data_IF_234804510202
#
_entry.id   IF_234804510202
#
_cell.length_a   1.000
_cell.length_b   1.000
_cell.length_c   1.000
_cell.angle_alpha   90.00
_cell.angle_beta   90.00
_cell.angle_gamma   90.00
#
_symmetry.space_group_name_H-M   'P 1'
#
loop_
_entity.id
_entity.type
_entity.pdbx_description
1 polymer ?
#
# COMPACT_ATOMS: atom_id res chain seq x y z
N UNK A 1 18.24 -10.97 -3.38
CA UNK A 1 17.97 -12.64 -3.59
C UNK A 1 16.68 -12.49 -3.75
N UNK A 2 15.77 -13.05 -5.21
CA UNK A 2 14.96 -13.66 -5.78
C UNK A 2 14.02 -13.31 -5.83
N UNK A 3 12.93 -12.17 -5.88
CA UNK A 3 11.78 -12.26 -6.86
C UNK A 3 11.54 -13.02 -7.88
N UNK A 4 10.71 -13.93 -7.27
CA UNK A 4 10.61 -15.31 -8.77
C UNK A 4 9.38 -15.55 -9.23
N UNK A 5 9.56 -14.71 -10.56
CA UNK A 5 8.82 -14.62 -11.67
C UNK A 5 8.73 -15.72 -12.12
N UNK A 6 7.53 -16.38 -12.21
CA UNK A 6 6.69 -17.46 -13.12
C UNK A 6 6.16 -16.73 -14.33
N UNK A 7 6.55 -17.59 -15.61
CA UNK A 7 5.59 -16.84 -17.10
C UNK A 7 4.53 -17.92 -17.05
N UNK A 8 3.86 -17.29 -17.43
CA UNK A 8 2.31 -17.38 -17.27
C UNK A 8 1.44 -18.50 -17.76
N UNK A 9 -0.04 -18.91 -16.58
CA UNK A 9 -0.80 -19.09 -17.52
C UNK A 9 -1.91 -18.06 -16.77
N UNK A 10 -2.12 -16.96 -18.15
CA UNK A 10 -3.48 -15.76 -17.85
C UNK A 10 -3.96 -15.81 -16.60
N UNK A 11 -4.66 -14.90 -16.12
CA UNK A 11 -5.38 -14.80 -14.66
C UNK A 11 -5.94 -16.12 -14.21
N UNK A 12 -6.09 -17.19 -13.78
CA UNK A 12 -6.69 -18.12 -13.25
C UNK A 12 -7.94 -17.73 -13.25
N UNK A 13 -8.86 -18.97 -13.31
CA UNK A 13 -10.47 -18.65 -12.71
C UNK A 13 -9.97 -19.13 -11.41
N UNK A 14 -10.71 -18.19 -10.61
CA UNK A 14 -10.50 -17.61 -9.23
C UNK A 14 -9.36 -16.68 -8.71
N UNK A 15 -8.59 -16.04 -9.82
CA UNK A 15 -8.03 -14.58 -9.54
C UNK A 15 -8.34 -13.52 -8.68
N UNK A 16 -8.12 -12.75 -7.62
CA UNK A 16 -8.96 -11.54 -7.11
C UNK A 16 -8.55 -10.84 -7.75
N UNK A 17 -8.02 -10.42 -8.76
CA UNK A 17 -7.39 -9.72 -9.86
C UNK A 17 -8.70 -8.96 -10.25
N UNK A 18 -9.56 -10.25 -10.88
CA UNK A 18 -10.86 -9.42 -12.08
C UNK A 18 -11.65 -9.23 -10.96
N UNK A 19 -12.42 -10.38 -9.81
CA UNK A 19 -13.61 -9.05 -8.93
C UNK A 19 -12.78 -8.37 -8.30
N UNK A 20 -11.76 -8.19 -7.91
CA UNK A 20 -11.30 -6.77 -7.28
C UNK A 20 -11.31 -5.85 -8.04
N UNK A 21 -10.89 -5.85 -9.83
CA UNK A 21 -11.38 -4.88 -10.12
C UNK A 21 -12.75 -4.38 -11.20
N UNK A 22 -13.23 -5.54 -11.28
CA UNK A 22 -14.81 -5.22 -11.77
C UNK A 22 -15.65 -4.75 -10.33
N UNK A 23 -15.26 -4.92 -9.23
CA UNK A 23 -16.00 -4.82 -8.09
C UNK A 23 -15.77 -2.86 -8.40
N UNK A 24 -14.40 -2.67 -8.24
CA UNK A 24 -13.73 -1.18 -8.19
C UNK A 24 -14.72 -0.38 -9.27
N UNK A 25 -14.90 -1.00 -10.79
CA UNK A 25 -15.42 -0.56 -11.61
C UNK A 25 -16.45 -0.16 -11.32
N UNK A 26 -17.50 -0.84 -10.55
CA UNK A 26 -18.79 -1.47 -10.73
C UNK A 26 -19.98 -1.80 -11.95
N UNK A 27 -18.96 -2.98 -12.89
CA UNK A 27 -19.18 -3.22 -13.99
C UNK A 27 -18.05 -4.30 -14.57
N UNK A 28 -18.56 -5.40 -15.41
CA UNK A 28 -17.61 -5.60 -16.01
C UNK A 28 -16.66 -5.41 -17.01
N UNK A 29 -15.41 -5.32 -16.82
CA UNK A 29 -14.55 -5.04 -17.59
C UNK A 29 -14.25 -5.33 -19.40
N UNK A 30 -14.24 -4.46 -20.05
CA UNK A 30 -14.18 -4.67 -21.46
C UNK A 30 -12.86 -4.82 -21.68
N UNK A 31 -12.20 -6.52 -22.75
CA UNK A 31 -11.34 -6.24 -23.04
C UNK A 31 -10.32 -7.22 -22.25
N UNK A 32 -10.91 -7.59 -21.49
CA UNK A 32 -9.70 -8.38 -20.08
C UNK A 32 -9.11 -9.23 -20.50
N UNK A 33 -9.36 -9.87 -21.85
CA UNK A 33 -8.49 -10.90 -22.69
C UNK A 33 -7.18 -10.63 -22.89
N UNK A 34 -7.01 -9.11 -23.39
CA UNK A 34 -5.59 -8.62 -23.85
C UNK A 34 -5.15 -8.49 -22.37
N UNK A 35 -5.56 -8.46 -20.77
CA UNK A 35 -4.66 -7.92 -19.84
C UNK A 35 -3.97 -9.39 -19.48
N UNK A 36 -4.21 -10.90 -20.16
CA UNK A 36 -3.38 -11.87 -19.33
C UNK A 36 -2.14 -11.94 -20.19
N UNK A 37 -1.70 -11.20 -21.38
CA UNK A 37 -0.40 -11.71 -21.69
C UNK A 37 0.24 -10.62 -20.94
N UNK A 38 -0.18 -9.48 -20.04
CA UNK A 38 0.60 -8.67 -19.66
C UNK A 38 0.49 -8.76 -17.96
N UNK A 39 -0.33 -10.13 -17.33
CA UNK A 39 -0.50 -10.21 -16.37
C UNK A 39 0.39 -11.20 -15.81
N UNK A 40 1.16 -11.44 -14.44
CA UNK A 40 2.16 -12.30 -14.05
C UNK A 40 2.10 -12.45 -13.08
N UNK A 41 2.13 -13.68 -12.11
CA UNK A 41 2.02 -13.85 -10.51
C UNK A 41 3.81 -14.01 -10.32
N UNK A 42 3.51 -13.12 -8.87
CA UNK A 42 4.86 -12.97 -8.29
C UNK A 42 4.80 -13.68 -6.80
N UNK A 43 5.59 -14.49 -6.98
CA UNK A 43 6.03 -15.09 -5.70
C UNK A 43 6.90 -14.66 -4.34
N UNK A 44 6.63 -14.22 -3.04
CA UNK A 44 7.79 -13.73 -2.36
C UNK A 44 8.08 -14.44 -0.83
N UNK A 45 9.34 -15.00 -0.74
CA UNK A 45 9.03 -15.69 1.00
C UNK A 45 8.98 -14.14 1.93
N UNK A 46 9.27 -14.85 3.06
CA UNK A 46 9.02 -14.07 4.15
C UNK A 46 9.90 -12.98 4.31
N UNK A 47 10.23 -11.58 4.08
CA UNK A 47 10.71 -10.70 4.30
C UNK A 47 11.55 -10.10 2.81
N UNK A 48 10.86 -10.66 1.70
CA UNK A 48 11.57 -10.28 0.67
C UNK A 48 10.91 -9.25 0.00
N UNK A 49 11.90 -7.86 -0.39
CA UNK A 49 11.88 -6.93 -1.02
C UNK A 49 10.81 -7.29 -2.35
N UNK A 50 9.35 -6.73 -2.63
CA UNK A 50 9.04 -6.49 -4.03
C UNK A 50 9.42 -5.36 -5.13
N UNK A 51 9.34 -3.78 -4.11
CA UNK A 51 10.41 -3.30 -4.64
C UNK A 51 10.77 -2.47 -3.50
N UNK A 52 11.78 -1.40 -3.75
CA UNK A 52 12.16 -0.51 -2.90
C UNK A 52 12.59 1.28 -3.13
N UNK A 53 12.57 2.07 -2.05
CA UNK A 53 12.73 3.30 -2.79
C UNK A 53 13.53 3.61 -3.62
N UNK A 54 13.21 4.72 -4.12
CA UNK A 54 13.83 5.15 -5.67
C UNK A 54 13.60 4.04 -6.82
N UNK A 55 13.06 2.83 -6.85
CA UNK A 55 13.24 2.09 -7.74
C UNK A 55 11.84 3.15 -8.94
N UNK A 56 12.04 2.12 -10.18
CA UNK A 56 11.47 2.78 -11.46
C UNK A 56 10.14 1.79 -10.85
N UNK A 57 8.68 1.50 -10.63
CA UNK A 57 7.78 0.35 -10.35
C UNK A 57 6.67 0.49 -11.30
N UNK A 58 7.27 0.30 -13.01
CA UNK A 58 6.05 0.47 -13.60
C UNK A 58 4.56 -0.50 -13.65
N UNK A 59 4.61 -1.05 -12.60
CA UNK A 59 3.51 -2.29 -12.51
C UNK A 59 2.42 -2.07 -10.95
N UNK A 60 1.62 -2.14 -11.53
CA UNK A 60 -0.04 -2.74 -10.70
C UNK A 60 -0.11 -3.95 -10.15
N UNK A 61 -0.30 -3.87 -8.94
CA UNK A 61 -0.19 -5.20 -8.52
C UNK A 61 -1.69 -5.42 -7.47
N UNK A 62 -2.40 -6.99 -7.01
CA UNK A 62 -2.95 -6.84 -6.42
C UNK A 62 -2.70 -8.17 -5.25
N UNK A 63 -2.57 -8.08 -4.40
CA UNK A 63 -2.31 -9.19 -3.16
C UNK A 63 -3.29 -10.45 -3.45
N UNK A 64 -2.82 -11.97 -3.91
CA UNK A 64 -3.52 -12.49 -3.75
C UNK A 64 -3.68 -13.86 -2.77
N UNK A 65 -2.99 -13.71 -1.89
CA UNK A 65 -2.15 -14.69 -0.41
C UNK A 65 -1.01 -13.56 -0.46
N UNK A 66 -1.56 -13.64 1.34
CA UNK A 66 -0.23 -13.40 2.33
C UNK A 66 -0.72 -11.86 2.61
N UNK A 67 0.87 -11.16 3.00
CA UNK A 67 0.60 -9.71 3.05
C UNK A 67 1.68 -8.77 3.14
N UNK A 68 1.61 -7.89 2.32
CA UNK A 68 2.88 -7.07 1.97
C UNK A 68 2.92 -5.59 3.18
N UNK A 69 4.00 -5.45 3.32
CA UNK A 69 3.76 -4.39 3.98
C UNK A 69 4.77 -3.28 2.87
N UNK A 70 4.03 -2.20 3.10
CA UNK A 70 4.49 -0.81 2.81
C UNK A 70 4.96 0.11 3.96
N UNK A 71 6.73 0.73 3.28
CA UNK A 71 7.40 0.99 4.53
C UNK A 71 7.88 2.31 4.18
N UNK A 72 8.28 3.74 4.47
CA UNK A 72 9.19 4.93 4.39
C UNK A 72 9.92 5.32 4.98
N UNK A 73 11.22 5.61 4.68
CA UNK A 73 12.53 5.89 5.32
C UNK A 73 12.31 7.08 5.73
N UNK A 74 12.46 7.78 7.08
CA UNK A 74 12.23 9.41 7.97
C UNK A 74 13.90 9.32 7.00
N UNK A 75 14.39 11.20 7.68
CA UNK A 75 15.47 11.74 7.24
C UNK A 75 16.68 10.43 7.74
N UNK A 76 16.68 10.31 8.76
CA UNK A 76 17.83 8.95 9.25
C UNK A 76 17.84 7.52 8.71
N UNK A 77 16.95 7.53 7.95
CA UNK A 77 17.21 6.07 7.39
C UNK A 77 16.43 5.29 8.13
N UNK A 78 15.32 5.85 9.33
CA UNK A 78 14.71 4.82 9.83
C UNK A 78 13.61 4.20 9.19
N UNK A 79 12.67 2.88 8.93
CA UNK A 79 11.89 2.80 8.09
C UNK A 79 10.35 2.80 9.05
N UNK A 80 9.35 3.65 8.46
CA UNK A 80 8.02 3.24 8.94
C UNK A 80 7.25 2.85 8.55
N UNK A 81 6.19 1.77 9.26
CA UNK A 81 5.38 1.03 8.54
C UNK A 81 4.15 2.00 8.02
N UNK A 82 3.55 2.14 6.94
CA UNK A 82 2.34 2.87 6.47
C UNK A 82 1.43 2.27 6.10
N UNK A 83 1.67 0.69 5.78
CA UNK A 83 0.39 -0.16 5.30
C UNK A 83 0.79 -1.35 5.85
N UNK A 84 -0.40 -1.90 5.76
CA UNK A 84 -0.66 -3.48 5.52
C UNK A 84 -1.31 -3.67 4.75
N UNK A 85 -1.25 -4.49 3.18
CA UNK A 85 -1.28 -4.89 2.04
C UNK A 85 -1.70 -6.39 2.41
N UNK A 86 -3.50 -6.97 2.07
CA UNK A 86 -3.95 -8.16 2.35
C UNK A 86 -4.50 -8.61 1.32
N UNK A 87 -4.83 -9.84 1.05
CA UNK A 87 -5.93 -10.45 -0.22
C UNK A 87 -6.91 -9.36 -0.64
N UNK A 88 -6.47 -8.99 -1.60
CA UNK A 88 -7.83 -8.26 -3.07
C UNK A 88 -7.31 -6.88 -2.48
N UNK A 89 -6.07 -6.57 -2.05
CA UNK A 89 -5.74 -5.00 -1.84
C UNK A 89 -4.70 -5.03 -2.62
N UNK A 90 -5.05 -3.15 -3.57
CA UNK A 90 -4.09 -2.95 -4.29
C UNK A 90 -3.14 -2.88 -3.96
N UNK A 91 -1.45 -3.43 -4.68
CA UNK A 91 0.46 -2.54 -4.38
C UNK A 91 0.66 -1.64 -5.13
N UNK A 92 0.86 -0.55 -5.36
CA UNK A 92 1.39 0.42 -6.48
C UNK A 92 2.74 1.33 -5.78
N UNK A 93 3.61 1.93 -6.73
CA UNK A 93 4.03 3.18 -6.51
C UNK A 93 3.50 4.38 -7.15
N UNK A 94 2.37 4.76 -6.25
CA UNK A 94 1.90 6.00 -7.29
C UNK A 94 2.62 6.47 -8.28
N UNK A 95 3.94 7.20 -7.55
CA UNK A 95 4.71 7.95 -8.40
C UNK A 95 5.07 7.55 -9.70
N UNK A 96 5.43 6.42 -9.58
CA UNK A 96 5.63 5.61 -10.92
C UNK A 96 4.87 5.29 -12.11
N UNK A 97 3.52 5.38 -11.30
CA UNK A 97 2.50 5.14 -12.46
C UNK A 97 1.56 6.68 -12.33
N UNK A 98 2.23 7.56 -12.33
CA UNK A 98 1.58 8.15 -12.90
C UNK A 98 1.40 9.01 -14.01
N UNK A 99 0.24 9.10 -14.78
CA UNK A 99 -0.30 9.25 -16.21
C UNK A 99 0.55 10.32 -16.62
N UNK A 100 0.91 10.12 -18.35
CA UNK A 100 1.35 10.97 -19.12
C UNK A 100 1.30 12.73 -18.96
N UNK A 101 0.20 13.29 -18.84
CA UNK A 101 -0.16 13.96 -18.48
C UNK A 101 0.36 15.10 -16.95
N UNK A 102 0.57 14.34 -16.18
CA UNK A 102 1.14 14.81 -14.98
C UNK A 102 2.86 14.77 -15.29
N UNK A 103 3.23 13.61 -15.85
CA UNK A 103 4.21 13.39 -16.23
C UNK A 103 4.83 14.71 -16.97
N UNK A 104 4.54 14.93 -17.89
CA UNK A 104 4.31 16.45 -18.78
C UNK A 104 4.50 17.51 -17.89
N UNK A 105 3.82 17.78 -17.36
CA UNK A 105 3.95 19.11 -16.54
C UNK A 105 4.58 19.54 -15.51
N UNK A 106 5.57 18.19 -15.26
CA UNK A 106 6.63 18.32 -14.12
C UNK A 106 7.69 18.48 -15.30
N UNK A 107 7.96 18.23 -16.14
CA UNK A 107 8.67 18.11 -17.21
C UNK A 107 8.97 19.34 -17.51
N UNK A 108 7.94 20.32 -18.30
CA UNK A 108 7.81 21.65 -18.43
C UNK A 108 7.89 22.71 -17.58
N UNK A 109 7.65 22.58 -16.38
CA UNK A 109 8.47 23.64 -15.06
C UNK A 109 6.63 24.41 -15.22
N UNK A 110 5.70 23.79 -15.78
CA UNK A 110 4.50 24.46 -15.28
C UNK A 110 3.39 23.98 -14.75
N UNK A 111 4.49 23.30 -13.65
CA UNK A 111 3.88 22.74 -12.02
C UNK A 111 3.23 23.48 -11.43
N UNK A 112 2.10 23.32 -11.00
CA UNK A 112 1.03 23.94 -9.86
C UNK A 112 2.38 23.51 -8.47
N UNK A 113 2.56 24.64 -7.49
CA UNK A 113 3.43 24.12 -7.13
C UNK A 113 3.20 23.42 -5.87
N UNK A 114 2.91 21.99 -6.12
CA UNK A 114 2.75 20.82 -5.60
C UNK A 114 4.09 20.06 -4.99
N UNK A 115 5.04 20.33 -3.95
CA UNK A 115 6.22 19.50 -3.67
C UNK A 115 6.27 18.02 -3.73
N UNK A 116 5.22 17.72 -3.98
CA UNK A 116 4.79 15.90 -3.62
C UNK A 116 4.67 15.72 -5.13
N UNK A 117 5.14 16.61 -6.42
CA UNK A 117 5.37 16.67 -7.65
C UNK A 117 6.81 16.46 -8.07
N UNK A 118 7.51 16.42 -7.15
CA UNK A 118 9.32 16.35 -7.33
C UNK A 118 10.05 15.29 -7.40
N UNK A 119 8.73 14.00 -6.87
CA UNK A 119 9.31 12.60 -6.56
C UNK A 119 8.89 12.05 -7.63
N UNK A 120 8.30 12.38 -8.55
CA UNK A 120 7.50 11.62 -9.77
C UNK A 120 8.39 10.46 -10.45
N UNK A 121 8.36 9.44 -10.98
CA UNK A 121 8.94 8.61 -11.48
C UNK A 121 9.47 7.50 -10.78
N UNK A 122 10.10 7.42 -9.24
CA UNK A 122 10.58 6.38 -8.40
C UNK A 122 9.47 6.53 -7.17
N UNK A 123 9.41 5.09 -6.92
CA UNK A 123 8.57 4.56 -5.79
C UNK A 123 9.55 5.69 -4.29
N UNK A 124 8.65 6.40 -3.23
CA UNK A 124 8.67 6.72 -2.60
C UNK A 124 8.98 6.00 -1.03
N UNK A 125 8.46 4.98 -1.18
CA UNK A 125 8.22 3.43 -0.42
C UNK A 125 8.63 2.41 -0.79
N UNK A 126 8.82 1.29 -0.09
CA UNK A 126 9.29 0.24 0.30
C UNK A 126 8.27 -0.95 0.10
N UNK A 127 8.05 -1.75 -0.32
CA UNK A 127 7.42 -3.01 -0.48
C UNK A 127 7.97 -4.14 -0.27
N UNK A 128 7.63 -4.85 0.85
CA UNK A 128 7.96 -6.14 1.69
C UNK A 128 7.45 -7.14 1.64
N UNK A 129 7.55 -8.41 1.74
CA UNK A 129 6.84 -9.49 2.24
C UNK A 129 6.21 -10.16 3.90
N UNK A 130 5.47 -9.85 4.85
CA UNK A 130 5.57 -9.99 5.42
C UNK A 130 5.67 -11.50 5.95
N UNK A 131 4.92 -12.33 5.67
CA UNK A 131 4.80 -13.76 4.48
C UNK A 131 4.66 -14.14 3.61
N UNK A 132 4.96 -15.96 3.66
CA UNK A 132 5.00 -16.18 2.48
C UNK A 132 3.65 -15.20 1.27
N UNK A 133 4.03 -14.64 0.47
CA UNK A 133 3.17 -13.62 -0.10
C UNK A 133 3.06 -14.20 -2.12
N UNK A 134 1.64 -13.99 -2.53
CA UNK A 134 1.42 -14.26 -4.07
C UNK A 134 0.70 -13.06 -4.17
N UNK A 135 0.95 -12.08 -5.46
CA UNK A 135 0.85 -11.51 -6.05
C UNK A 135 0.59 -11.18 -7.90
N UNK A 136 -0.54 -10.97 -7.92
CA UNK A 136 -0.74 -10.57 -10.14
C UNK A 136 0.01 -9.24 -10.20
N UNK A 137 0.24 -9.27 -11.25
CA UNK A 137 1.28 -8.13 -11.24
C UNK A 137 0.70 -7.44 -12.69
N UNK A 138 0.53 -6.81 -12.93
CA UNK A 138 -0.34 -5.77 -14.14
C UNK A 138 0.91 -4.80 -14.66
N UNK A 139 1.13 -5.08 -15.93
CA UNK A 139 1.73 -3.73 -16.49
C UNK A 139 0.94 -2.93 -16.64
N UNK A 140 1.47 -1.36 -16.23
CA UNK A 140 0.82 -0.68 -16.24
C UNK A 140 0.67 0.53 -17.00
N UNK A 141 1.27 -0.24 -17.83
CA UNK A 141 1.25 0.72 -19.51
C UNK A 141 0.29 -0.06 -19.89
N UNK A 142 -0.21 -0.90 -20.25
CA UNK A 142 -1.06 -2.23 -21.09
C UNK A 142 -2.70 -1.40 -19.45
N UNK A 143 -2.47 -1.44 -18.83
CA UNK A 143 -3.80 -0.75 -17.49
C UNK A 143 -3.70 0.55 -18.22
N UNK A 144 -2.59 1.58 -18.69
CA UNK A 144 -3.31 2.86 -19.10
C UNK A 144 -3.37 3.22 -20.64
N UNK A 145 -3.34 1.70 -21.34
CA UNK A 145 -3.70 1.53 -22.68
C UNK A 145 -5.26 1.14 -22.79
N UNK A 146 -5.78 0.36 -21.81
CA UNK A 146 -7.17 -0.51 -21.87
C UNK A 146 -7.92 0.99 -20.99
N UNK A 147 -7.65 1.83 -20.07
CA UNK A 147 -8.16 3.22 -19.34
C UNK A 147 -8.34 4.31 -20.55
N UNK A 148 -7.58 4.48 -21.35
CA UNK A 148 -7.65 5.60 -22.73
C UNK A 148 -8.77 4.42 -23.75
N UNK A 149 -9.56 3.23 -23.78
CA UNK A 149 -9.86 2.70 -24.49
C UNK A 149 -11.36 2.52 -23.87
N UNK A 150 -11.79 2.15 -22.51
CA UNK A 150 -12.74 1.60 -21.60
C UNK A 150 -12.87 2.85 -20.63
N UNK A 151 -14.08 2.97 -20.49
CA UNK A 151 -14.37 4.24 -18.69
C UNK A 151 -14.35 3.10 -17.70
N UNK A 152 -14.73 2.00 -18.02
CA UNK A 152 -14.78 0.92 -16.93
C UNK A 152 -13.83 0.43 -16.22
N UNK A 153 -12.56 1.23 -17.14
CA UNK A 153 -11.34 0.63 -16.61
C UNK A 153 -10.67 1.69 -15.85
N UNK A 154 -10.92 3.35 -16.22
CA UNK A 154 -10.97 4.45 -15.98
C UNK A 154 -11.28 4.15 -14.70
N UNK A 155 -12.51 4.18 -14.38
CA UNK A 155 -13.41 4.09 -13.49
C UNK A 155 -13.07 2.90 -12.40
N UNK A 156 -12.70 2.31 -12.63
CA UNK A 156 -11.74 1.13 -11.61
C UNK A 156 -10.27 1.63 -10.93
N UNK A 157 -9.52 2.27 -11.91
CA UNK A 157 -8.21 2.86 -11.00
C UNK A 157 -8.92 4.14 -10.55
N UNK A 158 -9.77 4.98 -10.91
CA UNK A 158 -10.52 6.14 -10.50
C UNK A 158 -10.71 5.75 -8.91
N UNK A 159 -11.61 4.83 -9.00
CA UNK A 159 -11.88 4.21 -7.49
C UNK A 159 -10.89 3.83 -6.41
N UNK A 160 -9.93 3.04 -6.96
CA UNK A 160 -8.65 2.29 -6.53
C UNK A 160 -8.11 3.60 -5.48
N UNK A 161 -7.94 5.10 -7.07
CA UNK A 161 -7.01 6.10 -6.18
C UNK A 161 -7.89 6.84 -5.10
N UNK A 162 -9.75 6.76 -5.41
CA UNK A 162 -10.09 7.48 -4.09
C UNK A 162 -10.35 6.54 -2.91
N UNK A 163 -10.17 5.32 -3.19
CA UNK A 163 -10.27 4.49 -1.40
C UNK A 163 -8.59 4.60 -1.07
N UNK A 164 -7.42 4.54 -2.15
CA UNK A 164 -6.55 5.14 -1.69
C UNK A 164 -5.99 6.21 -0.81
N UNK A 165 -6.71 7.27 -1.70
CA UNK A 165 -6.70 8.93 -0.58
C UNK A 165 -7.39 8.86 1.03
N UNK A 166 -8.95 8.42 0.49
CA UNK A 166 -9.53 8.04 1.89
C UNK A 166 -8.84 7.19 2.63
N UNK A 167 -7.89 6.07 2.56
CA UNK A 167 -7.14 5.18 3.98
C UNK A 167 -5.91 6.07 3.94
N UNK A 168 -5.37 7.09 3.45
CA UNK A 168 -4.27 7.60 4.24
C UNK A 168 -4.56 9.41 4.27
N UNK A 169 -6.12 10.18 4.27
CA UNK A 169 -6.60 10.86 4.99
C UNK A 169 -7.03 10.47 6.56
N UNK A 170 -7.85 9.14 6.40
CA UNK A 170 -7.75 8.43 7.82
C UNK A 170 -6.95 8.43 8.39
N UNK A 171 -5.68 7.40 8.12
CA UNK A 171 -4.24 7.83 8.55
C UNK A 171 -3.98 8.99 9.44
N UNK A 172 -3.94 10.05 8.40
CA UNK A 172 -3.27 11.42 8.99
C UNK A 172 -4.39 11.82 9.97
N UNK A 173 -5.40 11.89 9.86
CA UNK A 173 -6.33 11.91 11.04
C UNK A 173 -5.95 11.39 12.32
N UNK A 174 -5.74 10.04 12.52
CA UNK A 174 -5.42 9.57 13.30
C UNK A 174 -4.48 9.65 13.72
N UNK A 175 -3.26 9.67 13.39
CA UNK A 175 -2.21 10.37 13.82
C UNK A 175 -1.93 12.15 14.37
N UNK A 176 -2.93 12.64 14.01
CA UNK A 176 -3.10 13.63 14.68
C UNK A 176 -3.98 13.82 15.84
N UNK A 177 -4.79 13.54 15.93
CA UNK A 177 -6.10 13.39 16.92
C UNK A 177 -6.19 12.32 17.87
N UNK A 178 -5.39 11.22 17.84
CA UNK A 178 -5.32 10.01 18.49
C UNK A 178 -4.28 10.24 19.74
N UNK A 179 -4.22 9.88 20.55
CA UNK A 179 -3.28 9.13 21.55
C UNK A 179 -2.66 8.00 21.00
N UNK A 180 -1.26 7.68 21.13
CA UNK A 180 -0.24 6.38 21.10
C UNK A 180 -1.36 5.11 21.64
N UNK A 181 -2.14 5.21 22.63
CA UNK A 181 -3.06 4.07 23.11
C UNK A 181 -4.05 3.58 22.71
N UNK A 182 -5.05 4.76 21.97
CA UNK A 182 -6.50 4.93 21.16
C UNK A 182 -5.55 4.06 20.26
N UNK A 183 -4.31 4.36 19.59
CA UNK A 183 -3.97 4.27 17.74
C UNK A 183 -3.64 2.41 17.92
N UNK A 184 -3.39 2.50 19.70
CA UNK A 184 -2.92 0.96 19.41
C UNK A 184 -4.09 -0.16 20.07
N UNK A 185 -5.02 0.77 20.47
CA UNK A 185 -6.17 -0.30 20.80
C UNK A 185 -6.92 -0.53 19.33
N UNK A 186 -7.02 0.44 18.78
CA UNK A 186 -7.76 0.71 17.50
C UNK A 186 -6.83 -0.56 16.20
N UNK A 187 -5.66 -0.67 16.24
CA UNK A 187 -4.45 -1.56 15.34
C UNK A 187 -5.12 -2.58 16.16
N UNK A 188 -5.28 -3.03 17.24
CA UNK A 188 -5.32 -4.39 17.69
C UNK A 188 -6.74 -5.07 17.58
N UNK A 189 -7.70 -3.92 17.48
CA UNK A 189 -9.14 -4.44 16.28
C UNK A 189 -9.11 -4.48 15.16
N UNK A 190 -8.41 -3.63 14.67
CA UNK A 190 -8.50 -3.78 12.98
C UNK A 190 -7.76 -4.88 12.59
N UNK A 191 -6.75 -5.52 12.95
CA UNK A 191 -5.44 -5.99 12.69
C UNK A 191 -5.26 -7.30 13.79
N UNK A 192 -6.31 -8.35 14.09
CA UNK A 192 -5.84 -9.25 15.21
C UNK A 192 -4.57 -10.37 14.59
N UNK A 193 -5.51 -10.82 13.85
CA UNK A 193 -4.82 -11.67 12.54
C UNK A 193 -3.40 -11.01 12.15
N UNK A 194 -2.38 -10.50 12.28
CA UNK A 194 -1.30 -10.02 11.70
C UNK A 194 -0.40 -9.75 13.14
N UNK A 195 -1.06 -9.94 14.58
CA UNK A 195 -0.43 -9.56 15.53
C UNK A 195 1.16 -10.73 15.84
N UNK A 196 0.53 -11.58 15.47
CA UNK A 196 1.77 -13.08 15.69
C UNK A 196 2.48 -12.99 14.21
N UNK A 197 2.37 -12.14 13.45
CA UNK A 197 3.42 -12.24 12.79
C UNK A 197 4.17 -10.84 12.92
N UNK A 198 3.91 -10.19 13.51
CA UNK A 198 4.40 -8.69 13.75
C UNK A 198 5.26 -8.85 14.99
N UNK A 199 6.47 -8.03 14.72
CA UNK A 199 7.26 -8.09 15.90
C UNK A 199 7.02 -6.75 16.51
N UNK A 200 6.84 -6.69 18.12
CA UNK A 200 6.97 -5.11 18.75
C UNK A 200 7.39 -4.20 17.64
N UNK A 201 8.31 -4.28 17.29
CA UNK A 201 9.16 -2.98 16.55
C UNK A 201 8.51 -2.63 15.88
N UNK A 202 7.66 -4.14 14.79
CA UNK A 202 7.07 -3.09 13.44
C UNK A 202 5.46 -2.48 14.30
N UNK A 203 4.76 -3.18 15.07
CA UNK A 203 3.82 -2.54 15.91
C UNK A 203 4.08 -0.96 16.12
N UNK A 204 5.23 -0.73 16.67
CA UNK A 204 5.36 0.09 16.89
C UNK A 204 6.13 1.42 16.06
N UNK A 205 6.49 0.86 15.06
CA UNK A 205 6.41 1.59 13.74
C UNK A 205 5.33 1.70 12.76
N UNK A 206 4.33 1.03 12.91
CA UNK A 206 3.40 1.40 12.50
C UNK A 206 2.25 2.44 13.19
N UNK A 207 2.42 2.40 14.62
CA UNK A 207 1.91 3.22 15.47
C UNK A 207 2.46 4.77 15.37
N UNK A 208 3.82 4.45 14.76
CA UNK A 208 4.76 6.15 15.13
C UNK A 208 4.98 6.31 16.44
N UNK A 209 5.11 5.41 17.26
CA UNK A 209 5.99 5.38 18.33
C UNK A 209 7.56 4.76 18.66
N UNK A 210 8.19 4.75 19.73
CA UNK A 210 9.03 4.11 20.11
C UNK A 210 8.87 2.50 20.30
N UNK A 211 9.87 1.41 20.33
CA UNK A 211 8.98 -0.10 21.10
C UNK A 211 8.71 -0.26 22.37
N UNK A 212 9.56 1.21 23.28
CA UNK A 212 9.54 0.93 24.70
C UNK A 212 8.50 1.94 25.07
N UNK A 213 7.72 2.96 24.02
CA UNK A 213 6.66 3.51 24.75
C UNK A 213 5.50 2.32 23.97
N UNK A 214 5.80 1.52 23.03
CA UNK A 214 4.55 0.30 22.95
C UNK A 214 4.70 -0.56 24.12
N UNK A 215 5.82 -1.02 24.92
CA UNK A 215 5.51 -1.71 25.51
C UNK A 215 4.97 -1.30 27.09
N UNK A 216 5.43 -0.43 27.40
CA UNK A 216 4.28 0.56 28.14
C UNK A 216 2.83 0.40 28.20
N UNK A 217 2.35 0.95 26.70
CA UNK A 217 1.16 1.24 26.37
C UNK A 217 0.47 -0.82 26.53
N UNK A 218 1.06 -1.32 25.62
CA UNK A 218 0.42 -3.10 25.79
C UNK A 218 0.52 -3.37 27.46
N UNK A 219 1.18 -3.32 28.34
CA UNK A 219 1.39 -3.73 29.48
C UNK A 219 -0.18 -2.77 30.14
N UNK A 220 -0.36 -1.78 30.08
CA UNK A 220 -1.81 -1.07 30.72
C UNK A 220 -2.58 -1.74 29.99
N UNK A 221 -2.84 -1.61 28.60
CA UNK A 221 -4.20 -2.13 28.34
C UNK A 221 -3.92 -4.02 28.75
N UNK A 222 -3.43 -4.34 28.37
CA UNK A 222 -3.45 -5.72 28.98
C UNK A 222 -3.86 -5.91 30.69
N UNK A 223 -3.45 -5.04 31.55
CA UNK A 223 -3.85 -4.50 32.69
C UNK A 223 -5.47 -3.99 33.03
N UNK A 224 -5.91 -3.77 31.54
CA UNK A 224 -7.51 -3.48 31.86
C UNK A 224 -7.31 -1.81 32.78
N UNK A 225 -6.38 -0.88 32.95
CA UNK A 225 -5.85 0.18 33.44
C UNK A 225 -6.41 1.04 32.20
N UNK A 226 -7.23 2.68 32.77
CA UNK A 226 -7.72 3.83 32.27
C UNK A 226 -6.52 3.98 31.19
N UNK A 227 -6.82 4.47 30.03
CA UNK A 227 -5.95 5.87 29.49
C UNK A 227 -5.54 6.42 29.85
N UNK A 228 -3.69 7.22 30.43
CA UNK A 228 -3.25 7.86 30.85
C UNK A 228 -3.47 9.37 30.13
N UNK A 229 -4.39 10.28 31.02
CA UNK A 229 -4.43 11.52 30.77
C UNK A 229 -3.53 12.16 30.78
N UNK A 230 -3.26 12.53 29.15
CA UNK A 230 -1.74 13.58 28.63
C UNK A 230 -2.83 15.02 29.06
N UNK A 231 -2.11 15.30 30.09
CA UNK A 231 -2.62 16.49 30.61
C UNK A 231 -1.47 17.32 30.07
N UNK A 232 -0.71 17.36 29.04
CA UNK A 232 0.46 18.65 28.77
C UNK A 232 0.10 18.41 27.43
N UNK A 233 -0.83 19.23 26.88
CA UNK A 233 -1.04 19.84 25.52
C UNK A 233 -0.83 21.81 25.72
N UNK A 234 -0.11 22.32 25.18
CA UNK A 234 0.00 23.16 24.68
C UNK A 234 0.04 24.48 25.97
N UNK A 235 1.15 25.04 26.44
CA UNK A 235 1.42 26.20 26.23
C UNK A 235 2.28 26.71 25.60
#
# INVERSE_FOLDING_TARGET
>A
MGVNVSPMSGPGVGSPLRATLESLAGSPLPGWESLAPHTQVVRLRKGATLYDVGAYVPYFYIVRRGTVVISAPDAQGREWIVNFCEPGDAVASISSLAPPGLRRLVSTHQTPKIPALRDLGVSQTKASALRHTELDRVDGRHLEWLCARHVEWSNAVLSALFAHTLAKEKRERELLTMTPEERYRQFVRDYPHLLDDLTQKDVARHLGITPVGLSRIASRVRAGQPPESDLTCIG
#
